data_IF_990802665263
#
_entry.id   IF_990802665263
#
_cell.length_a   1.000
_cell.length_b   1.000
_cell.length_c   1.000
_cell.angle_alpha   90.00
_cell.angle_beta   90.00
_cell.angle_gamma   90.00
#
_symmetry.space_group_name_H-M   'P 1'
#
loop_
_entity.id
_entity.type
_entity.pdbx_description
1 polymer ?
#
# COMPACT_ATOMS: atom_id res chain seq x y z
N UNK A 1 2.73 -5.27 43.18
CA UNK A 1 2.68 -6.22 41.90
C UNK A 1 2.17 -5.15 40.45
N UNK A 2 3.38 -4.28 40.31
CA UNK A 2 3.83 -4.57 38.97
C UNK A 2 3.38 -3.67 37.79
N UNK A 3 4.14 -2.50 37.72
CA UNK A 3 3.79 -1.31 37.64
C UNK A 3 4.01 -1.60 35.40
N UNK A 4 3.25 -2.09 34.94
CA UNK A 4 3.45 -2.37 33.47
C UNK A 4 2.73 -0.70 33.01
N UNK A 5 4.15 -0.46 33.05
CA UNK A 5 3.78 0.97 32.07
C UNK A 5 3.14 1.03 30.94
N UNK A 6 2.05 1.88 30.67
CA UNK A 6 1.40 1.69 28.90
C UNK A 6 2.13 1.59 27.91
N UNK A 7 3.11 2.12 27.71
CA UNK A 7 4.72 2.01 26.94
C UNK A 7 4.55 0.61 26.57
N UNK A 8 4.94 -0.69 27.56
CA UNK A 8 4.99 -1.65 27.81
C UNK A 8 4.06 -2.70 27.31
N UNK A 9 2.60 -2.58 27.77
CA UNK A 9 1.62 -2.86 26.95
C UNK A 9 1.31 -2.84 25.44
N UNK A 10 1.49 -1.69 25.38
CA UNK A 10 1.58 -1.31 23.79
C UNK A 10 2.59 -2.14 23.18
N UNK A 11 3.84 -2.22 23.25
CA UNK A 11 4.57 -3.56 23.11
C UNK A 11 4.38 -4.91 23.10
N UNK A 12 3.66 -5.50 24.39
CA UNK A 12 3.11 -6.24 24.53
C UNK A 12 2.10 -6.73 23.55
N UNK A 13 1.20 -5.88 23.25
CA UNK A 13 0.30 -6.27 22.37
C UNK A 13 0.64 -6.30 20.96
N UNK A 14 1.45 -5.40 20.79
CA UNK A 14 1.55 -5.17 19.02
C UNK A 14 2.94 -6.16 18.96
N UNK A 15 3.36 -6.78 19.58
CA UNK A 15 4.55 -7.98 19.41
C UNK A 15 3.50 -9.35 19.05
N UNK A 16 2.37 -9.67 19.94
CA UNK A 16 1.54 -10.49 19.96
C UNK A 16 0.95 -10.54 18.79
N UNK A 17 0.57 -10.01 18.07
CA UNK A 17 -0.29 -9.55 16.83
C UNK A 17 0.90 -9.55 15.72
N UNK A 18 1.69 -8.99 16.13
CA UNK A 18 2.88 -9.53 15.08
C UNK A 18 3.47 -10.55 14.80
N UNK A 19 3.35 -11.45 16.15
CA UNK A 19 3.89 -12.96 15.77
C UNK A 19 2.55 -13.71 15.30
N UNK A 20 1.30 -13.04 15.21
CA UNK A 20 0.33 -13.86 14.63
C UNK A 20 -0.05 -13.96 13.19
N UNK A 21 0.41 -12.32 12.72
CA UNK A 21 0.32 -11.88 11.24
C UNK A 21 1.34 -12.42 9.95
N UNK A 22 2.55 -12.35 11.10
CA UNK A 22 3.41 -13.19 10.62
C UNK A 22 3.91 -14.57 10.34
N UNK A 23 3.45 -15.60 11.58
CA UNK A 23 2.77 -16.68 11.63
C UNK A 23 2.57 -17.03 10.03
N UNK A 24 0.83 -16.41 10.22
CA UNK A 24 -0.45 -16.88 9.01
C UNK A 24 0.33 -16.56 7.92
N UNK A 25 0.88 -15.02 7.53
CA UNK A 25 2.02 -14.75 6.31
C UNK A 25 3.00 -15.71 5.96
N UNK A 26 3.67 -16.60 6.83
CA UNK A 26 4.65 -17.49 6.25
C UNK A 26 3.95 -19.05 6.25
N UNK A 27 3.08 -19.02 6.84
CA UNK A 27 2.24 -20.24 6.18
C UNK A 27 1.48 -20.26 5.06
N UNK A 28 1.16 -19.26 4.76
CA UNK A 28 0.43 -19.13 3.43
C UNK A 28 1.51 -19.30 2.40
N UNK A 29 2.32 -18.16 2.75
CA UNK A 29 3.85 -18.40 1.27
C UNK A 29 4.53 -19.37 1.27
N UNK A 30 4.57 -20.50 2.49
CA UNK A 30 5.47 -21.74 2.69
C UNK A 30 4.36 -22.66 1.73
N UNK A 31 3.17 -22.53 1.72
CA UNK A 31 2.16 -23.39 1.09
C UNK A 31 2.29 -23.17 -0.54
N UNK A 32 2.43 -21.99 -0.87
CA UNK A 32 2.45 -21.37 -2.13
C UNK A 32 3.71 -22.22 -2.77
N UNK A 33 4.92 -22.03 -1.92
CA UNK A 33 6.19 -22.45 -2.20
C UNK A 33 6.48 -23.92 -2.36
N UNK A 34 5.28 -25.11 -1.52
CA UNK A 34 5.49 -26.35 -1.52
C UNK A 34 4.74 -26.67 -3.03
N UNK A 35 3.69 -25.90 -3.52
CA UNK A 35 2.91 -26.09 -4.40
C UNK A 35 3.05 -25.53 -5.60
N UNK A 36 4.79 -24.96 -5.43
CA UNK A 36 5.19 -23.94 -7.11
C UNK A 36 4.91 -23.98 -8.36
N UNK A 37 4.20 -24.81 -8.61
CA UNK A 37 3.43 -24.70 -10.33
C UNK A 37 3.80 -23.80 -10.83
N UNK A 38 3.48 -22.56 -10.66
CA UNK A 38 3.21 -21.27 -11.83
C UNK A 38 4.45 -20.32 -11.28
N UNK A 39 5.68 -20.65 -11.69
CA UNK A 39 6.68 -19.37 -11.16
C UNK A 39 6.54 -18.29 -11.37
N UNK A 40 6.31 -17.71 -12.52
CA UNK A 40 5.79 -16.45 -12.79
C UNK A 40 4.96 -15.50 -12.11
N UNK A 41 3.96 -16.34 -11.44
CA UNK A 41 2.43 -16.00 -11.16
C UNK A 41 2.71 -16.35 -9.06
N UNK A 42 3.10 -17.00 -9.48
CA UNK A 42 3.53 -17.55 -7.19
C UNK A 42 4.33 -16.49 -6.86
N UNK A 43 5.50 -16.04 -7.69
CA UNK A 43 6.65 -15.21 -7.26
C UNK A 43 6.06 -13.86 -7.23
N UNK A 44 4.82 -13.43 -7.93
CA UNK A 44 4.72 -12.01 -7.46
C UNK A 44 2.99 -12.50 -6.34
N UNK A 45 2.85 -13.09 -6.59
CA UNK A 45 1.47 -13.29 -4.95
C UNK A 45 2.75 -13.52 -4.04
N UNK A 46 3.91 -14.37 -3.24
CA UNK A 46 4.94 -14.18 -2.61
C UNK A 46 4.99 -13.07 -2.16
N UNK A 47 5.39 -12.06 -3.08
CA UNK A 47 5.21 -10.67 -2.79
C UNK A 47 4.44 -10.06 -2.39
N UNK A 48 3.55 -10.11 -2.98
CA UNK A 48 2.37 -9.42 -2.44
C UNK A 48 1.71 -9.60 -0.76
N UNK A 49 2.21 -10.91 -0.70
CA UNK A 49 1.83 -11.77 0.86
C UNK A 49 3.16 -10.97 1.56
N UNK A 50 4.77 -10.63 1.74
CA UNK A 50 4.93 -10.16 2.22
C UNK A 50 5.16 -8.57 2.61
N UNK A 51 4.22 -8.50 2.16
CA UNK A 51 3.32 -6.91 2.72
C UNK A 51 3.24 -7.62 4.11
N UNK A 52 2.21 -8.25 5.15
CA UNK A 52 2.12 -8.28 6.59
C UNK A 52 3.13 -8.24 7.29
N UNK A 53 3.82 -9.02 6.51
CA UNK A 53 5.60 -9.24 7.52
C UNK A 53 5.88 -7.93 7.99
N UNK A 54 6.16 -7.10 6.91
CA UNK A 54 6.86 -6.08 6.42
C UNK A 54 6.40 -4.88 7.15
N UNK A 55 5.07 -4.68 7.17
CA UNK A 55 3.93 -3.44 8.29
C UNK A 55 4.32 -4.31 9.66
N UNK A 56 3.93 -5.43 9.99
CA UNK A 56 3.48 -5.46 11.09
C UNK A 56 5.16 -5.87 12.07
N UNK A 57 6.17 -6.25 11.67
CA UNK A 57 7.76 -6.02 11.78
C UNK A 57 7.94 -4.07 12.43
N UNK A 58 7.75 -3.49 11.38
CA UNK A 58 8.37 -2.50 10.98
C UNK A 58 7.10 -2.00 12.13
N UNK A 59 6.07 -1.74 11.97
CA UNK A 59 5.14 -1.13 13.22
C UNK A 59 5.76 -1.66 14.56
N UNK A 60 5.82 -2.61 14.92
CA UNK A 60 6.24 -3.34 16.35
C UNK A 60 7.72 -2.64 16.81
N UNK A 61 8.82 -2.68 16.06
CA UNK A 61 9.76 -2.14 16.17
C UNK A 61 9.87 -0.56 16.30
N UNK A 62 8.84 0.29 15.62
CA UNK A 62 8.67 1.91 15.55
C UNK A 62 7.98 2.10 17.43
N UNK A 63 8.07 1.25 18.01
CA UNK A 63 7.68 1.61 19.36
C UNK A 63 8.62 1.58 20.48
N UNK A 64 9.82 0.80 20.42
CA UNK A 64 10.50 0.94 21.56
C UNK A 64 11.73 2.14 20.65
N UNK A 65 12.14 1.82 19.48
CA UNK A 65 12.61 2.66 18.92
C UNK A 65 11.76 4.31 17.73
N UNK A 66 11.00 4.77 18.81
CA UNK A 66 10.21 5.61 18.32
C UNK A 66 10.80 7.08 17.60
N UNK A 67 12.10 7.35 18.07
CA UNK A 67 12.64 8.28 17.36
C UNK A 67 13.09 7.76 15.62
N UNK A 68 13.09 6.84 15.57
CA UNK A 68 13.53 6.14 14.47
C UNK A 68 12.33 5.84 13.80
N UNK A 69 11.23 5.74 13.92
CA UNK A 69 9.83 5.92 13.34
C UNK A 69 9.63 5.97 11.84
N UNK A 70 10.25 7.30 11.69
CA UNK A 70 10.14 7.50 10.03
C UNK A 70 11.00 6.89 9.52
N UNK A 71 11.97 6.16 9.38
CA UNK A 71 12.88 5.15 9.02
C UNK A 71 12.31 4.07 8.83
N UNK A 72 11.57 3.46 9.76
CA UNK A 72 10.79 2.10 9.70
C UNK A 72 9.66 2.84 8.81
N UNK A 73 9.08 3.87 8.80
CA UNK A 73 8.16 3.95 8.37
C UNK A 73 8.05 4.23 6.89
N UNK A 74 9.16 4.89 5.86
CA UNK A 74 9.62 4.72 4.86
C UNK A 74 9.95 3.20 4.48
N UNK A 75 10.13 2.40 5.00
CA UNK A 75 10.54 1.33 4.35
C UNK A 75 9.03 0.42 3.96
N UNK A 76 8.14 0.67 4.57
CA UNK A 76 7.29 -0.37 4.34
C UNK A 76 6.45 0.41 3.90
N UNK A 77 6.23 1.63 3.43
CA UNK A 77 5.40 2.61 2.69
C UNK A 77 6.21 2.50 1.35
N UNK A 78 7.73 2.42 1.12
CA UNK A 78 8.45 2.17 -0.50
C UNK A 78 7.69 0.78 -0.35
N UNK A 79 7.61 -0.59 0.35
CA UNK A 79 7.48 -2.01 0.18
C UNK A 79 5.43 -1.85 -0.45
N UNK A 80 4.82 -0.97 -0.29
CA UNK A 80 3.48 -1.00 -0.55
C UNK A 80 3.36 -0.50 -2.40
N UNK A 81 4.68 0.32 -2.85
CA UNK A 81 5.04 0.63 -4.25
C UNK A 81 5.05 -0.64 -5.20
N UNK A 82 5.81 -1.75 -4.54
CA UNK A 82 5.93 -2.80 -5.06
C UNK A 82 5.03 -3.67 -5.15
N UNK A 83 4.02 -3.66 -3.95
CA UNK A 83 3.25 -4.92 -3.84
C UNK A 83 2.50 -4.15 -5.02
N UNK A 84 1.82 -3.01 -5.28
CA UNK A 84 1.20 -2.14 -6.12
C UNK A 84 1.42 -3.25 -7.71
N UNK A 85 2.85 -3.14 -7.84
CA UNK A 85 3.23 -2.91 -9.33
C UNK A 85 3.29 -4.50 -9.39
N UNK A 86 3.34 -5.26 -8.14
CA UNK A 86 3.88 -7.08 -8.62
C UNK A 86 1.74 -7.42 -8.82
N UNK A 87 1.39 -6.67 -7.93
CA UNK A 87 -0.42 -7.00 -8.40
C UNK A 87 -0.71 -6.41 -9.78
N UNK A 88 -0.30 -5.55 -10.19
CA UNK A 88 -0.50 -5.12 -11.55
C UNK A 88 -0.04 -5.95 -12.75
N UNK A 89 1.57 -6.71 -12.45
CA UNK A 89 2.09 -7.44 -13.08
C UNK A 89 0.96 -9.16 -12.83
N UNK A 90 0.71 -9.12 -11.54
CA UNK A 90 0.20 -10.55 -11.70
C UNK A 90 -1.07 -10.02 -12.68
N UNK A 91 -2.31 -9.69 -12.35
CA UNK A 91 -2.75 -9.30 -13.36
C UNK A 91 -2.84 -9.74 -15.30
N UNK A 92 -1.33 -9.06 -15.29
CA UNK A 92 -1.01 -8.90 -16.79
C UNK A 92 -0.87 -10.53 -16.91
N UNK A 93 0.47 -11.44 -16.20
CA UNK A 93 0.09 -12.65 -16.11
C UNK A 93 -1.03 -13.63 -16.01
N UNK A 94 -2.01 -13.55 -16.03
CA UNK A 94 -3.14 -14.44 -15.72
C UNK A 94 -4.02 -14.20 -17.11
N UNK A 95 -4.13 -12.60 -17.58
CA UNK A 95 -4.04 -12.90 -18.95
C UNK A 95 -3.00 -13.51 -20.28
N UNK A 96 -1.73 -13.39 -19.72
CA UNK A 96 -1.10 -14.19 -20.76
C UNK A 96 0.24 -14.78 -19.73
N UNK A 97 0.56 -15.75 -19.99
CA UNK A 97 1.84 -15.79 -19.49
C UNK A 97 2.95 -15.33 -19.66
N UNK A 98 3.39 -14.67 -21.38
CA UNK A 98 4.19 -13.48 -21.83
C UNK A 98 3.74 -12.04 -21.95
N UNK A 99 4.24 -11.24 -21.30
CA UNK A 99 3.76 -9.89 -21.09
C UNK A 99 4.32 -8.90 -22.46
N UNK A 100 4.99 -9.75 -23.74
CA UNK A 100 5.04 -9.67 -24.78
C UNK A 100 3.98 -9.44 -25.70
N UNK A 101 3.10 -10.47 -25.69
CA UNK A 101 1.72 -11.02 -25.76
C UNK A 101 0.93 -10.09 -25.20
N UNK A 102 0.46 -9.52 -24.32
CA UNK A 102 -0.20 -8.73 -23.89
C UNK A 102 -0.22 -7.68 -24.24
N UNK A 103 0.95 -7.57 -25.13
CA UNK A 103 1.24 -5.51 -24.96
C UNK A 103 0.85 -5.97 -26.45
N UNK A 104 1.08 -7.29 -27.07
CA UNK A 104 0.45 -7.13 -28.53
C UNK A 104 -1.36 -7.27 -28.67
N UNK A 105 -1.56 -7.91 -27.81
CA UNK A 105 -3.12 -8.28 -27.79
C UNK A 105 -3.64 -6.88 -27.57
N UNK A 106 -2.87 -5.75 -26.74
CA UNK A 106 -3.68 -4.69 -26.54
C UNK A 106 -3.53 -4.02 -27.58
N UNK A 107 -2.40 -3.78 -28.27
CA UNK A 107 -2.62 -3.20 -29.98
C UNK A 107 -3.37 -3.42 -30.57
N UNK A 108 -4.23 -4.22 -30.66
CA UNK A 108 -4.66 -4.93 -31.02
C UNK A 108 -6.40 -4.55 -30.96
N UNK A 109 -6.67 -4.11 -30.02
CA UNK A 109 -8.00 -4.08 -29.12
C UNK A 109 -8.46 -2.66 -29.17
N UNK A 110 -9.80 -2.39 -29.32
CA UNK A 110 -10.05 -0.79 -29.04
C UNK A 110 -10.02 -0.55 -27.44
N UNK A 111 -9.50 -0.08 -26.51
CA UNK A 111 -9.60 0.10 -25.53
C UNK A 111 -11.27 0.89 -25.11
N UNK A 112 -11.72 0.36 -23.78
CA UNK A 112 -12.99 0.94 -23.53
C UNK A 112 -12.72 2.45 -22.73
N UNK A 113 -13.36 3.88 -22.85
CA UNK A 113 -13.38 4.76 -22.57
C UNK A 113 -13.35 4.82 -21.10
N UNK A 114 -12.32 5.68 -20.76
CA UNK A 114 -11.58 5.92 -18.94
C UNK A 114 -12.52 6.29 -18.15
N UNK A 115 -12.00 6.07 -16.88
CA UNK A 115 -13.07 5.65 -16.03
C UNK A 115 -13.49 7.26 -15.39
N UNK A 116 -14.80 7.70 -14.44
CA UNK A 116 -14.74 9.05 -14.14
C UNK A 116 -13.60 8.94 -12.84
N UNK A 117 -12.74 10.22 -12.37
CA UNK A 117 -13.01 11.83 -12.97
C UNK A 117 -12.27 12.19 -14.49
N UNK A 118 -11.42 11.21 -15.11
CA UNK A 118 -10.32 11.54 -16.16
C UNK A 118 -10.83 12.61 -17.80
N UNK A 119 -12.01 11.44 -17.83
CA UNK A 119 -13.36 12.24 -18.13
C UNK A 119 -13.52 13.26 -18.09
N UNK A 120 -14.09 13.61 -17.24
CA UNK A 120 -14.49 14.97 -16.85
C UNK A 120 -13.57 15.93 -16.97
N UNK A 121 -12.05 15.77 -16.36
CA UNK A 121 -11.14 16.48 -16.68
C UNK A 121 -10.87 16.94 -17.69
N UNK A 122 -10.69 15.61 -18.83
CA UNK A 122 -10.42 15.96 -20.46
C UNK A 122 -11.41 16.57 -21.14
N UNK A 123 -12.96 16.46 -20.66
CA UNK A 123 -13.82 17.42 -21.30
C UNK A 123 -13.20 19.09 -20.55
N UNK A 124 -13.92 19.44 -19.10
CA UNK A 124 -13.89 20.43 -19.10
C UNK A 124 -12.53 21.36 -18.60
N UNK A 125 -11.05 20.26 -18.51
CA UNK A 125 -10.19 21.35 -18.42
C UNK A 125 -9.25 21.53 -19.63
N UNK A 126 -9.30 20.12 -20.48
CA UNK A 126 -8.44 20.16 -21.69
C UNK A 126 -9.37 20.61 -22.69
N UNK A 127 -10.52 20.81 -22.66
CA UNK A 127 -11.35 21.00 -23.70
C UNK A 127 -11.53 20.12 -25.02
N UNK A 128 -11.41 18.95 -24.92
CA UNK A 128 -10.79 18.03 -26.07
C UNK A 128 -12.08 17.14 -26.01
N UNK A 129 -12.55 17.03 -26.91
CA UNK A 129 -13.55 16.07 -27.26
C UNK A 129 -12.86 14.63 -26.94
N UNK A 130 -14.00 13.93 -26.14
CA UNK A 130 -13.78 12.37 -25.33
C UNK A 130 -13.77 11.44 -26.44
N UNK A 131 -12.58 11.62 -27.23
CA UNK A 131 -12.46 10.66 -28.03
C UNK A 131 -11.56 9.81 -27.46
N UNK A 132 -11.94 8.33 -28.13
CA UNK A 132 -11.58 7.13 -27.41
C UNK A 132 -9.90 7.35 -27.84
N UNK A 133 -8.83 7.03 -26.88
CA UNK A 133 -7.89 6.34 -27.27
C UNK A 133 -8.02 5.06 -28.84
N UNK A 134 -7.54 5.92 -29.30
CA UNK A 134 -7.86 4.61 -30.90
C UNK A 134 -6.56 3.23 -30.48
N UNK A 135 -5.56 3.85 -30.08
CA UNK A 135 -4.13 3.09 -30.07
C UNK A 135 -4.15 2.26 -28.68
N UNK A 136 -4.56 1.15 -28.61
CA UNK A 136 -4.66 0.22 -27.05
C UNK A 136 -3.42 -0.28 -27.20
N UNK A 137 -2.21 -0.06 -27.41
CA UNK A 137 -1.10 -0.47 -27.15
C UNK A 137 -0.64 1.16 -26.31
N UNK A 138 -0.83 2.07 -26.66
CA UNK A 138 -0.61 3.73 -26.17
C UNK A 138 -0.95 3.44 -25.05
N UNK A 139 -2.41 3.13 -24.78
CA UNK A 139 -3.05 3.15 -23.85
C UNK A 139 -2.28 1.75 -22.57
N UNK A 140 -2.04 0.89 -23.11
CA UNK A 140 -1.13 -0.33 -22.26
C UNK A 140 -0.31 0.53 -21.92
N UNK A 141 0.54 1.09 -22.81
CA UNK A 141 1.51 1.40 -22.20
C UNK A 141 1.64 2.71 -21.07
N UNK A 142 0.38 3.55 -21.59
CA UNK A 142 0.24 4.88 -20.24
C UNK A 142 -0.07 4.07 -18.89
N UNK A 143 -1.28 3.09 -19.16
CA UNK A 143 -1.33 2.31 -17.11
C UNK A 143 0.27 1.31 -16.82
N UNK A 144 1.06 1.19 -17.53
CA UNK A 144 2.17 0.58 -17.29
C UNK A 144 3.45 1.50 -16.42
N UNK A 145 3.60 2.99 -17.14
CA UNK A 145 4.03 4.09 -16.71
C UNK A 145 3.31 4.73 -15.54
N UNK A 146 2.34 4.87 -15.57
CA UNK A 146 1.85 5.21 -14.57
C UNK A 146 1.59 4.37 -13.16
N UNK A 147 1.22 2.69 -13.38
CA UNK A 147 1.83 1.87 -12.20
C UNK A 147 2.92 2.41 -11.70
N UNK A 148 3.93 1.93 -12.58
CA UNK A 148 5.84 2.09 -12.06
C UNK A 148 6.34 3.40 -11.67
N UNK A 149 5.48 4.11 -12.43
CA UNK A 149 5.71 5.93 -12.12
C UNK A 149 5.54 5.74 -10.06
N UNK A 150 4.09 5.54 -9.38
CA UNK A 150 4.18 5.50 -7.85
C UNK A 150 5.43 4.28 -6.98
N UNK A 151 5.96 3.85 -8.02
CA UNK A 151 7.30 2.74 -7.40
C UNK A 151 8.88 4.00 -7.11
N UNK A 152 8.81 4.90 -8.13
CA UNK A 152 9.55 5.73 -8.48
C UNK A 152 9.19 7.07 -7.45
N UNK A 153 7.87 7.57 -7.37
CA UNK A 153 7.82 8.31 -6.61
C UNK A 153 8.04 7.98 -4.88
N UNK A 154 7.30 6.64 -4.35
CA UNK A 154 7.69 6.08 -2.86
C UNK A 154 8.85 6.00 -2.95
N UNK A 155 10.01 5.77 -4.02
CA UNK A 155 11.39 5.51 -3.63
C UNK A 155 12.36 6.74 -3.42
N UNK A 156 11.53 7.56 -4.14
CA UNK A 156 12.14 9.12 -4.27
C UNK A 156 11.47 9.83 -2.71
N UNK A 157 10.72 9.75 -2.40
CA UNK A 157 9.69 9.92 -1.09
C UNK A 157 10.49 9.71 -0.40
N UNK A 158 10.59 8.14 0.31
CA UNK A 158 11.29 7.72 1.44
C UNK A 158 13.05 7.82 1.51
N UNK A 159 13.61 8.40 0.39
CA UNK A 159 14.68 9.12 0.58
C UNK A 159 14.82 10.35 0.97
N UNK A 160 13.94 11.11 0.64
CA UNK A 160 13.45 12.37 1.17
C UNK A 160 13.07 12.71 2.55
N UNK A 161 12.73 11.37 3.30
CA UNK A 161 12.03 11.38 4.67
C UNK A 161 13.67 10.96 5.34
N UNK A 162 14.43 10.10 5.18
CA UNK A 162 15.42 9.92 5.52
C UNK A 162 16.37 10.93 5.55
N UNK A 163 16.46 11.92 4.45
CA UNK A 163 17.69 12.98 4.64
C UNK A 163 16.99 14.10 4.88
N UNK A 164 15.46 14.40 5.12
CA UNK A 164 14.70 15.75 6.15
C UNK A 164 14.54 15.54 7.55
N UNK A 165 14.50 13.68 7.82
CA UNK A 165 14.73 13.43 8.69
C UNK A 165 15.85 13.71 9.82
N UNK A 166 17.00 13.29 8.88
CA UNK A 166 18.35 13.53 9.50
C UNK A 166 18.81 15.00 9.74
N UNK A 167 18.73 15.60 8.59
CA UNK A 167 18.44 17.22 8.74
C UNK A 167 17.95 17.88 9.88
N UNK A 168 16.27 17.45 10.61
CA UNK A 168 15.52 17.85 11.55
C UNK A 168 14.26 18.90 10.72
N UNK A 169 14.48 18.73 9.64
CA UNK A 169 13.65 19.50 9.11
C UNK A 169 12.29 18.85 8.52
N UNK A 170 12.14 17.45 8.46
CA UNK A 170 10.89 17.09 8.80
C UNK A 170 10.37 17.22 9.41
N UNK A 171 9.68 17.41 10.40
CA UNK A 171 8.72 17.69 11.33
C UNK A 171 7.48 16.57 11.18
N UNK A 172 7.61 16.13 12.42
CA UNK A 172 6.75 14.49 12.21
C UNK A 172 5.00 15.27 12.61
N UNK A 173 5.18 16.35 13.68
CA UNK A 173 4.07 16.48 14.04
C UNK A 173 2.97 17.66 13.71
N UNK A 174 3.97 18.69 12.75
CA UNK A 174 3.52 19.83 11.97
C UNK A 174 2.94 19.42 10.44
N UNK A 175 1.81 19.95 10.29
CA UNK A 175 1.32 19.60 8.63
C UNK A 175 1.46 21.34 8.42
N UNK A 176 2.45 22.05 8.69
CA UNK A 176 2.94 23.39 8.17
C UNK A 176 3.28 23.47 6.81
N UNK A 177 3.00 24.72 5.65
CA UNK A 177 3.92 24.33 4.86
C UNK A 177 5.40 24.76 4.48
N UNK A 178 5.70 24.84 5.64
CA UNK A 178 7.14 25.53 5.58
C UNK A 178 8.02 23.47 6.07
N UNK A 179 7.14 23.02 5.93
CA UNK A 179 8.20 21.40 6.69
C UNK A 179 8.05 20.38 5.81
N UNK A 180 8.83 19.92 5.57
CA UNK A 180 9.11 18.63 3.71
C UNK A 180 7.82 17.96 4.35
N UNK A 181 7.66 17.67 5.26
CA UNK A 181 6.55 16.63 5.46
C UNK A 181 5.00 16.36 4.36
N UNK A 182 4.75 17.93 4.83
CA UNK A 182 3.68 17.92 3.43
C UNK A 182 3.49 17.75 2.19
N UNK A 183 4.43 18.31 1.53
CA UNK A 183 4.68 18.68 0.17
C UNK A 183 4.92 16.84 -0.21
N UNK A 184 5.87 16.18 0.89
CA UNK A 184 6.03 14.48 0.46
C UNK A 184 5.03 13.82 0.23
N UNK A 185 3.64 14.16 1.62
CA UNK A 185 2.44 13.32 1.76
C UNK A 185 1.87 14.10 0.66
N UNK A 186 1.55 15.15 0.35
CA UNK A 186 0.76 15.25 -1.02
C UNK A 186 1.07 14.66 -2.47
N UNK A 187 2.34 15.06 -2.78
CA UNK A 187 2.93 13.95 -4.18
C UNK A 187 2.89 12.53 -3.77
N UNK A 188 2.90 11.62 -3.02
CA UNK A 188 2.39 10.18 -2.85
C UNK A 188 1.55 10.33 -2.60
N UNK A 189 0.37 10.46 -2.03
CA UNK A 189 -1.32 10.81 -2.25
C UNK A 189 -1.94 11.29 -3.67
N UNK A 190 -0.77 11.92 -4.72
CA UNK A 190 -1.45 12.02 -5.96
C UNK A 190 -0.70 11.15 -6.83
N UNK A 191 0.25 10.34 -6.71
CA UNK A 191 0.73 8.88 -6.99
C UNK A 191 0.18 7.92 -7.08
N UNK A 192 -0.14 8.02 -5.41
CA UNK A 192 -0.97 6.54 -5.12
C UNK A 192 -2.38 6.93 -5.95
N UNK A 193 -3.21 7.48 -6.10
CA UNK A 193 -4.88 7.55 -6.65
C UNK A 193 -4.36 7.62 -7.84
N UNK A 194 -3.32 8.28 -8.53
CA UNK A 194 -3.16 8.12 -9.93
C UNK A 194 -2.53 6.15 -10.35
N UNK A 195 -2.04 6.30 -10.03
CA UNK A 195 -2.23 4.40 -9.89
C UNK A 195 -2.75 3.89 -9.60
N UNK A 196 -3.84 3.80 -8.44
CA UNK A 196 -5.26 3.12 -8.58
C UNK A 196 -5.79 3.39 -9.15
N UNK A 197 -6.22 4.44 -9.76
CA UNK A 197 -7.17 4.55 -10.89
C UNK A 197 -6.95 4.15 -12.45
N UNK A 198 -4.97 3.85 -12.71
CA UNK A 198 -5.04 3.12 -13.81
C UNK A 198 -5.09 1.59 -14.22
N UNK A 199 -4.79 1.67 -12.56
CA UNK A 199 -5.03 -0.02 -12.22
C UNK A 199 -6.93 -0.96 -12.16
N UNK A 200 -7.76 -0.04 -11.73
CA UNK A 200 -9.35 0.13 -12.16
C UNK A 200 -9.55 0.14 -13.50
N UNK A 201 -8.94 1.19 -14.14
CA UNK A 201 -8.99 0.86 -15.71
C UNK A 201 -8.73 -0.11 -16.28
N UNK A 202 -7.56 -0.61 -15.72
CA UNK A 202 -7.05 -1.58 -16.48
C UNK A 202 -7.73 -2.98 -15.89
N UNK A 203 -8.38 -3.01 -14.59
CA UNK A 203 -9.42 -3.95 -14.62
C UNK A 203 -10.74 -3.99 -15.46
N UNK A 204 -11.18 -2.65 -15.64
CA UNK A 204 -12.43 -2.63 -16.22
C UNK A 204 -12.22 -3.11 -17.43
N UNK A 205 -10.76 -2.79 -18.36
CA UNK A 205 -10.55 -3.22 -20.00
C UNK A 205 -11.30 -4.79 -19.36
N UNK A 206 -10.79 -5.48 -18.47
CA UNK A 206 -10.06 -7.05 -18.81
C UNK A 206 -10.74 -7.92 -17.65
N UNK A 207 -11.87 -7.63 -16.63
CA UNK A 207 -12.87 -7.72 -16.07
C UNK A 207 -13.46 -9.09 -16.58
N UNK A 208 -14.06 -9.28 -17.63
CA UNK A 208 -14.15 -10.43 -18.14
C UNK A 208 -13.12 -11.98 -18.03
N UNK A 209 -12.15 -11.83 -18.73
CA UNK A 209 -11.23 -12.53 -19.11
C UNK A 209 -10.55 -12.83 -17.60
N UNK A 210 -10.69 -11.94 -16.55
CA UNK A 210 -10.11 -12.00 -15.45
C UNK A 210 -11.10 -12.80 -14.28
N UNK A 211 -12.48 -12.83 -14.55
CA UNK A 211 -13.49 -13.38 -13.67
C UNK A 211 -13.15 -14.68 -12.75
N UNK A 212 -12.62 -15.59 -12.95
CA UNK A 212 -11.97 -16.66 -12.63
C UNK A 212 -11.65 -16.49 -11.29
N UNK A 213 -10.36 -15.81 -11.90
CA UNK A 213 -9.40 -15.42 -10.60
C UNK A 213 -9.51 -14.48 -9.84
N UNK A 214 -11.34 -13.92 -9.37
CA UNK A 214 -11.28 -13.10 -8.11
C UNK A 214 -10.55 -12.06 -7.81
N UNK A 215 -10.14 -11.06 -9.46
CA UNK A 215 -9.39 -10.27 -8.73
C UNK A 215 -9.81 -8.95 -8.13
N UNK A 216 -10.89 -8.60 -7.68
CA UNK A 216 -11.76 -7.77 -6.84
C UNK A 216 -11.17 -7.49 -5.57
N UNK A 217 -11.32 -9.41 -4.75
CA UNK A 217 -11.03 -9.46 -3.78
C UNK A 217 -9.66 -9.55 -3.40
N UNK A 218 -8.75 -10.03 -4.47
CA UNK A 218 -7.57 -9.98 -4.20
C UNK A 218 -6.43 -8.08 -4.02
N UNK A 219 -7.60 -7.14 -5.41
CA UNK A 219 -7.47 -5.81 -4.79
C UNK A 219 -7.85 -5.19 -3.57
N UNK A 220 -8.89 -5.36 -3.23
CA UNK A 220 -9.51 -5.26 -2.04
C UNK A 220 -8.36 -5.60 -0.68
N UNK A 221 -8.10 -6.85 -0.74
CA UNK A 221 -6.94 -7.27 0.31
C UNK A 221 -5.68 -5.91 0.48
N UNK A 222 -5.35 -5.55 -1.00
CA UNK A 222 -4.49 -5.05 -0.96
C UNK A 222 -4.50 -3.31 -0.14
N UNK A 223 -5.61 -3.13 -1.19
CA UNK A 223 -5.82 -1.70 -1.31
C UNK A 223 -6.48 -1.36 0.53
N UNK A 224 -6.91 -2.08 1.34
CA UNK A 224 -7.73 -2.22 2.53
C UNK A 224 -6.72 -1.80 3.59
N UNK A 225 -5.37 -2.74 3.61
CA UNK A 225 -4.25 -1.94 4.44
C UNK A 225 -3.99 -0.51 4.14
N UNK A 226 -3.79 -0.02 2.51
CA UNK A 226 -3.21 1.22 2.70
C UNK A 226 -4.51 2.06 3.23
N UNK A 227 -5.35 2.00 2.74
CA UNK A 227 -6.56 2.63 2.75
C UNK A 227 -6.68 2.82 4.63
N UNK A 228 -6.66 1.86 5.60
CA UNK A 228 -6.78 1.91 7.23
C UNK A 228 -5.40 2.53 7.24
N UNK A 229 -4.06 2.61 6.88
CA UNK A 229 -2.87 3.05 7.25
C UNK A 229 -3.11 4.72 6.85
N UNK A 230 -3.89 5.14 6.12
CA UNK A 230 -4.23 6.70 5.71
C UNK A 230 -4.85 7.36 6.63
N UNK A 231 -5.76 6.36 6.83
CA UNK A 231 -7.38 7.10 7.70
C UNK A 231 -6.45 7.17 8.95
N UNK A 232 -5.85 6.32 9.69
CA UNK A 232 -5.32 6.37 10.97
C UNK A 232 -4.51 7.38 11.11
N UNK A 233 -3.16 7.50 10.14
CA UNK A 233 -2.63 8.73 10.01
C UNK A 233 -3.06 9.75 10.00
N UNK A 234 -4.59 10.01 9.25
CA UNK A 234 -4.98 11.47 9.31
C UNK A 234 -6.05 11.42 11.17
N UNK A 235 -6.77 10.46 11.04
CA UNK A 235 -7.32 10.68 12.51
C UNK A 235 -6.93 10.82 13.79
N UNK A 236 -5.50 9.53 13.95
CA UNK A 236 -4.59 10.29 15.11
C UNK A 236 -3.92 11.43 15.00
N UNK A 237 -3.41 11.90 13.11
CA UNK A 237 -2.66 13.44 13.36
C UNK A 237 -3.69 14.09 14.04
N UNK A 238 -5.11 14.57 13.46
CA UNK A 238 -5.88 15.25 14.06
C UNK A 238 -6.24 14.89 15.87
N UNK A 239 -6.38 13.86 16.39
CA UNK A 239 -6.09 13.75 17.90
C UNK A 239 -5.13 14.19 18.49
N UNK A 240 -4.10 13.86 18.09
CA UNK A 240 -2.48 14.24 18.51
C UNK A 240 -2.15 15.69 18.56
N UNK A 241 -2.90 16.78 17.66
CA UNK A 241 -2.55 18.01 17.31
C UNK A 241 -2.89 18.66 18.42
N UNK A 242 -2.07 20.11 18.42
CA UNK A 242 -2.25 21.18 19.22
C UNK A 242 -3.56 21.34 19.91
N UNK A 243 -4.67 21.01 20.95
CA UNK A 243 -5.98 21.05 20.88
C UNK A 243 -7.17 20.27 20.47
N UNK A 244 -6.65 18.71 20.31
CA UNK A 244 -7.05 17.46 20.11
C UNK A 244 -7.76 16.93 21.12
N UNK A 245 -8.20 15.94 20.92
CA UNK A 245 -9.14 15.28 22.58
C UNK A 245 -8.11 14.31 23.04
N UNK A 246 -6.57 14.02 22.85
CA UNK A 246 -5.61 13.11 23.13
C UNK A 246 -4.51 13.73 23.65
N UNK A 247 -4.43 14.14 25.05
CA UNK A 247 -3.41 14.78 25.81
C UNK A 247 -2.52 13.95 26.66
N UNK A 248 -1.13 13.88 26.49
CA UNK A 248 -0.36 13.21 27.67
C UNK A 248 -1.04 12.93 29.25
N UNK A 249 -1.05 12.24 29.70
CA UNK A 249 -1.45 11.91 31.17
C UNK A 249 -0.30 11.35 31.88
N UNK A 250 -0.25 11.05 32.96
CA UNK A 250 0.57 10.58 34.12
C UNK A 250 0.98 9.27 33.80
N UNK A 251 -0.59 8.40 32.83
CA UNK A 251 0.19 7.07 32.93
C UNK A 251 0.17 6.58 30.82
N UNK A 252 0.20 7.74 30.54
CA UNK A 252 0.17 7.73 29.06
C UNK A 252 1.32 8.91 28.45
N UNK A 253 2.90 8.76 27.82
CA UNK A 253 3.39 9.71 27.39
C UNK A 253 3.20 10.02 26.02
N UNK A 254 3.36 11.33 25.55
CA UNK A 254 3.18 12.01 24.07
C UNK A 254 3.93 10.74 22.88
N UNK A 255 5.44 10.15 23.02
CA UNK A 255 5.44 9.14 22.02
C UNK A 255 4.51 7.80 22.11
N UNK A 256 4.07 7.12 22.99
CA UNK A 256 3.69 6.24 23.47
C UNK A 256 1.90 7.09 22.42
N UNK A 257 1.18 7.94 22.50
CA UNK A 257 0.21 8.76 22.07
C UNK A 257 0.74 8.50 20.63
N UNK A 258 1.79 9.47 20.52
CA UNK A 258 1.49 9.44 18.86
C UNK A 258 2.40 9.02 17.98
N UNK A 259 3.04 7.30 18.54
CA UNK A 259 4.04 6.27 17.31
C UNK A 259 3.29 5.05 18.19
N UNK A 260 3.59 4.71 19.31
CA UNK A 260 2.94 3.71 20.13
C UNK A 260 1.52 2.97 19.47
N UNK A 261 0.13 3.58 20.02
CA UNK A 261 -0.83 3.70 19.96
C UNK A 261 -1.24 3.09 18.14
N UNK A 262 -0.60 4.38 17.40
CA UNK A 262 -1.67 3.93 15.94
C UNK A 262 -0.53 2.67 15.44
N UNK A 263 0.70 2.81 15.44
CA UNK A 263 1.17 1.14 15.30
C UNK A 263 1.07 -0.24 15.97
N UNK A 264 0.33 -0.13 17.12
CA UNK A 264 -0.45 -1.05 17.64
C UNK A 264 -1.38 -1.46 16.98
N UNK A 265 -2.36 -0.85 16.88
CA UNK A 265 -3.78 -0.79 15.55
C UNK A 265 -3.07 -1.56 14.86
N UNK A 266 -2.04 -0.74 13.98
CA UNK A 266 -1.69 -1.52 12.21
C UNK A 266 -1.12 -2.81 12.48
N UNK A 267 -0.93 -3.09 13.63
CA UNK A 267 -0.49 -4.78 13.81
C UNK A 267 -1.35 -5.36 14.26
N UNK A 268 -2.49 -5.06 14.88
CA UNK A 268 -3.72 -5.47 14.79
C UNK A 268 -4.79 -5.56 13.90
N UNK A 269 -4.69 -4.63 12.79
CA UNK A 269 -5.12 -4.50 11.83
C UNK A 269 -4.05 -5.38 10.33
N UNK A 270 -2.90 -5.72 10.61
CA UNK A 270 -2.11 -6.77 10.08
C UNK A 270 -2.45 -8.37 10.06
N UNK A 271 -3.06 -8.43 11.37
CA UNK A 271 -3.29 -9.75 11.79
C UNK A 271 -4.85 -10.07 11.08
N UNK A 272 -5.16 -9.28 10.91
CA UNK A 272 -6.87 -9.29 10.41
C UNK A 272 -6.46 -9.66 9.06
N UNK A 273 -5.65 -8.61 7.98
CA UNK A 273 -5.22 -8.81 6.42
C UNK A 273 -4.77 -9.95 6.74
N UNK A 274 -4.18 -10.53 7.34
CA UNK A 274 -3.51 -11.95 7.46
C UNK A 274 -4.29 -13.04 7.00
N UNK A 275 -5.09 -13.08 8.05
CA UNK A 275 -6.40 -14.00 7.84
C UNK A 275 -7.04 -13.62 6.03
N UNK A 276 -7.35 -12.89 5.73
CA UNK A 276 -7.88 -12.08 4.60
C UNK A 276 -7.14 -12.55 3.59
N UNK A 277 -5.63 -12.31 3.55
CA UNK A 277 -4.53 -13.40 2.29
C UNK A 277 -4.91 -14.41 2.68
N UNK A 278 -5.34 -15.22 3.15
CA UNK A 278 -5.37 -16.65 2.87
C UNK A 278 -6.86 -17.26 2.04
N UNK A 279 -7.38 -16.07 2.40
CA UNK A 279 -9.22 -16.21 0.91
C UNK A 279 -8.42 -15.63 -0.21
N UNK A 280 -8.05 -15.20 -0.36
CA UNK A 280 -7.53 -13.77 -1.41
C UNK A 280 -6.48 -13.92 -2.24
N UNK A 281 -5.77 -14.97 -1.78
CA UNK A 281 -4.76 -15.40 -2.13
C UNK A 281 -4.45 -17.13 -2.18
N UNK A 282 -5.51 -18.09 -2.39
CA UNK A 282 -5.18 -19.54 -2.10
C UNK A 282 -4.09 -20.13 -2.91
N UNK A 283 -3.43 -20.67 -2.22
CA UNK A 283 -2.57 -21.68 -2.83
C UNK A 283 -3.11 -22.66 -3.22
N UNK A 284 -4.22 -23.31 -3.63
CA UNK A 284 -5.33 -24.44 -4.08
C UNK A 284 -6.00 -24.24 -5.49
N UNK A 285 -5.41 -24.30 -6.75
CA UNK A 285 -5.87 -24.08 -7.81
C UNK A 285 -4.72 -23.07 -8.95
N UNK A 286 -3.71 -22.97 -8.85
CA UNK A 286 -2.90 -23.59 -9.93
C UNK A 286 -2.28 -24.50 -10.68
#
# INVERSE_FOLDING_TARGET
IGSFTAHGLLILLSTLSSIVACTLSAYLIYQHLINYTQPKVQKLIIRILFMVPMYSIFCTLSIPWYKQSVYFGAVYEFYESLVIASFFLLLCRYLNPDLNVVRTTFGLLEPQPWLQPVRFIRKVVFRKKVENTRDGSLWFSIIWLCVLQFCVVKFLGALTKIITEASSVYCKESYDPGYARIWVFVIEIISLVTAMFCLLQFYKQTKLELAPHRPLLKFIAIKLVVFLFYVQGFVFGQLTKNGGSMFPTDAISYPSLAVGIPNTVLCFEMAAVSVLHLYAYPYRGF
#
